data_IF_345403644570
#
_entry.id   IF_345403644570
#
_cell.length_a   1.000
_cell.length_b   1.000
_cell.length_c   1.000
_cell.angle_alpha   90.00
_cell.angle_beta   90.00
_cell.angle_gamma   90.00
#
_symmetry.space_group_name_H-M   'P 1'
#
loop_
_entity.id
_entity.type
_entity.pdbx_description
1 polymer ?
#
# COMPACT_ATOMS: atom_id res chain seq x y z
N UNK A 1 -13.23 7.38 18.64
CA UNK A 1 -13.56 7.58 17.39
C UNK A 1 -14.17 8.90 16.34
N UNK A 2 -15.52 9.56 17.34
CA UNK A 2 -15.92 11.19 17.19
C UNK A 2 -14.73 12.03 16.40
N UNK A 3 -13.97 12.76 17.39
CA UNK A 3 -12.74 12.93 16.65
C UNK A 3 -11.73 13.13 15.73
N UNK A 4 -12.00 11.17 15.28
CA UNK A 4 -10.98 11.37 13.54
C UNK A 4 -12.39 10.81 13.18
N UNK A 5 -13.46 11.20 12.54
CA UNK A 5 -14.75 11.54 12.36
C UNK A 5 -14.53 13.00 11.53
N UNK A 6 -14.42 13.30 12.52
CA UNK A 6 -14.51 15.29 12.45
C UNK A 6 -12.99 15.64 11.79
N UNK A 7 -11.57 14.92 12.22
CA UNK A 7 -11.06 15.04 11.40
C UNK A 7 -11.33 14.64 9.95
N UNK A 8 -11.50 13.59 9.59
CA UNK A 8 -11.75 13.10 8.24
C UNK A 8 -12.70 14.18 7.76
N UNK A 9 -13.70 14.65 8.12
CA UNK A 9 -14.24 15.54 7.73
C UNK A 9 -14.12 16.93 6.93
N UNK A 10 -12.50 17.38 8.39
CA UNK A 10 -12.72 18.46 8.41
C UNK A 10 -11.80 18.82 7.19
N UNK A 11 -10.63 17.49 6.61
CA UNK A 11 -10.18 17.02 5.43
C UNK A 11 -10.72 17.67 4.28
N UNK A 12 -12.24 16.61 4.44
CA UNK A 12 -12.18 16.52 3.03
C UNK A 12 -13.47 18.02 2.90
N UNK A 13 -13.25 18.96 3.82
CA UNK A 13 -14.02 20.23 3.46
C UNK A 13 -13.15 21.35 3.08
N UNK A 14 -11.67 20.76 3.73
CA UNK A 14 -10.52 21.83 3.44
C UNK A 14 -9.01 21.69 2.76
N UNK A 15 -9.56 20.21 2.44
CA UNK A 15 -8.44 19.98 1.52
C UNK A 15 -9.48 19.81 0.00
N UNK A 16 -10.00 20.66 -0.69
CA UNK A 16 -10.69 21.33 -1.96
C UNK A 16 -10.24 22.39 -2.51
N UNK A 17 -10.97 22.30 -3.57
CA UNK A 17 -10.53 24.19 -4.39
C UNK A 17 -10.87 25.34 -3.72
N UNK A 18 -11.90 24.95 -2.90
CA UNK A 18 -12.64 25.76 -1.94
C UNK A 18 -12.74 25.45 -0.62
N UNK A 19 -11.22 26.21 0.06
CA UNK A 19 -11.77 25.71 1.42
C UNK A 19 -12.74 26.12 2.26
N UNK A 20 -13.23 25.90 3.88
CA UNK A 20 -14.22 26.53 4.49
C UNK A 20 -13.18 27.29 5.45
N UNK A 21 -11.61 26.56 5.45
CA UNK A 21 -10.47 27.53 6.69
C UNK A 21 -9.76 27.60 5.84
N UNK A 22 -8.95 29.05 5.68
CA UNK A 22 -7.86 29.38 4.89
C UNK A 22 -6.50 28.87 5.99
N UNK A 23 -5.50 27.65 5.61
CA UNK A 23 -4.90 27.37 6.38
C UNK A 23 -3.03 27.44 5.58
N UNK A 24 -2.67 27.65 6.76
CA UNK A 24 -1.04 28.20 6.32
C UNK A 24 -0.23 27.13 5.57
N UNK A 25 0.45 26.71 4.59
CA UNK A 25 1.82 26.06 4.54
C UNK A 25 2.01 25.15 5.69
N UNK A 26 2.24 25.60 6.95
CA UNK A 26 2.70 25.28 7.74
C UNK A 26 1.78 24.34 8.49
N UNK A 27 0.83 24.87 8.87
CA UNK A 27 -0.37 24.01 9.52
C UNK A 27 -0.99 22.94 8.44
N UNK A 28 -0.75 22.69 7.46
CA UNK A 28 -1.11 21.70 5.99
C UNK A 28 0.13 20.47 6.42
N UNK A 29 0.95 21.12 6.23
CA UNK A 29 2.13 20.19 6.91
C UNK A 29 2.00 19.29 7.99
N UNK A 30 2.16 20.12 8.97
CA UNK A 30 1.79 19.64 10.10
C UNK A 30 0.39 18.25 10.39
N UNK A 31 -0.52 19.02 9.42
CA UNK A 31 -2.01 17.51 9.67
C UNK A 31 -1.00 17.10 8.75
N UNK A 32 -0.55 16.78 7.72
CA UNK A 32 -0.11 15.63 6.74
C UNK A 32 0.62 15.16 7.45
N UNK A 33 1.53 15.43 8.31
CA UNK A 33 2.66 14.50 8.67
C UNK A 33 1.64 13.97 10.50
N UNK A 34 0.86 14.33 10.49
CA UNK A 34 0.00 13.60 12.11
C UNK A 34 -0.70 12.98 11.93
N UNK A 35 -1.93 12.83 10.43
CA UNK A 35 -2.51 11.82 9.94
C UNK A 35 -1.67 10.95 9.56
N UNK A 36 -0.51 11.13 8.95
CA UNK A 36 0.17 9.93 8.50
C UNK A 36 0.90 9.16 9.27
N UNK A 37 1.37 9.73 10.57
CA UNK A 37 1.83 8.83 11.82
C UNK A 37 0.81 8.58 12.70
N UNK A 38 -0.83 9.29 12.52
CA UNK A 38 -1.08 8.42 13.19
C UNK A 38 -2.14 7.09 12.78
N UNK A 39 -1.84 7.26 11.53
CA UNK A 39 -2.46 5.97 10.26
C UNK A 39 -1.40 4.51 11.32
N UNK A 40 -0.20 4.83 11.25
CA UNK A 40 0.69 3.70 11.48
C UNK A 40 0.59 3.26 13.14
N UNK A 41 0.30 4.49 13.88
CA UNK A 41 0.40 4.28 15.82
C UNK A 41 -1.19 3.68 15.73
N UNK A 42 -2.07 3.81 15.02
CA UNK A 42 -3.66 3.21 15.69
C UNK A 42 -3.84 1.77 14.78
N UNK A 43 -4.42 1.32 15.29
CA UNK A 43 -5.36 -0.14 15.36
C UNK A 43 -6.84 -0.05 14.88
N UNK A 44 -7.65 -1.01 13.77
CA UNK A 44 -8.86 -0.80 13.47
C UNK A 44 -9.15 -0.07 12.54
N UNK A 45 -11.04 0.24 13.10
CA UNK A 45 -11.48 0.88 12.18
C UNK A 45 -10.52 2.42 12.37
N UNK A 46 -10.33 2.68 13.38
CA UNK A 46 -9.80 4.24 13.24
C UNK A 46 -8.49 4.48 12.37
N UNK A 47 -7.96 2.85 12.35
CA UNK A 47 -7.06 3.30 11.27
C UNK A 47 -7.52 3.30 9.99
N UNK A 48 -8.34 3.01 9.43
CA UNK A 48 -9.13 3.09 8.34
C UNK A 48 -9.42 4.16 7.79
N UNK A 49 -10.40 4.98 8.77
CA UNK A 49 -10.56 6.88 8.88
C UNK A 49 -9.40 7.54 8.12
N UNK A 50 -8.08 6.74 9.52
CA UNK A 50 -6.80 8.16 8.85
C UNK A 50 -6.69 7.39 7.73
N UNK A 51 -6.36 6.37 7.25
CA UNK A 51 -6.09 5.95 5.81
C UNK A 51 -7.21 6.65 4.81
N UNK A 52 -8.01 6.76 4.64
CA UNK A 52 -9.07 7.58 3.84
C UNK A 52 -8.33 9.53 3.76
N UNK A 53 -8.56 9.46 4.93
CA UNK A 53 -7.74 10.64 5.24
C UNK A 53 -6.39 10.69 4.62
N UNK A 54 -5.40 10.51 4.72
CA UNK A 54 -4.26 10.22 3.62
C UNK A 54 -4.60 10.13 2.18
N UNK A 55 -5.65 9.33 1.82
CA UNK A 55 -5.79 9.03 0.86
C UNK A 55 -6.20 10.37 -0.16
N UNK A 56 -6.93 11.03 0.76
CA UNK A 56 -7.82 12.37 0.14
C UNK A 56 -6.80 13.55 0.07
N UNK A 57 -6.01 13.78 1.29
CA UNK A 57 -5.22 14.70 0.92
C UNK A 57 -3.88 14.22 0.16
N UNK A 58 -3.71 12.99 -0.26
CA UNK A 58 -2.91 12.80 -1.15
C UNK A 58 -2.91 13.20 -2.51
N UNK A 59 -4.85 12.80 -3.00
CA UNK A 59 -5.36 13.21 -4.54
C UNK A 59 -4.95 14.74 -4.74
N UNK A 60 -4.90 15.22 -3.95
CA UNK A 60 -4.36 16.96 -4.24
C UNK A 60 -2.92 17.25 -4.18
N UNK A 61 -2.13 16.86 -2.86
CA UNK A 61 -0.94 17.31 -2.60
C UNK A 61 0.27 16.09 -3.30
N UNK A 62 0.20 15.26 -3.92
CA UNK A 62 0.92 13.81 -4.06
C UNK A 62 0.93 14.01 -5.47
N UNK A 63 1.98 14.13 -6.06
CA UNK A 63 3.65 14.06 -5.92
C UNK A 63 4.25 15.26 -5.39
N UNK A 64 4.06 16.42 -5.45
CA UNK A 64 4.62 18.03 -5.72
C UNK A 64 4.29 18.74 -4.37
N UNK A 65 3.28 18.75 -3.76
CA UNK A 65 3.16 19.04 -2.15
C UNK A 65 3.26 18.58 -0.90
N UNK A 66 3.46 16.88 -1.42
CA UNK A 66 3.90 16.22 -0.43
C UNK A 66 5.18 14.93 -0.91
N UNK A 67 6.11 15.57 -1.00
CA UNK A 67 6.98 14.11 -1.67
C UNK A 67 7.48 13.52 -0.57
N UNK A 68 7.94 13.53 0.57
CA UNK A 68 8.00 12.88 1.74
C UNK A 68 6.75 11.38 2.04
N UNK A 69 5.83 11.63 0.88
CA UNK A 69 4.76 10.07 1.38
C UNK A 69 5.34 9.09 1.32
N UNK A 70 5.78 8.74 -0.14
CA UNK A 70 6.05 7.49 -0.61
C UNK A 70 7.29 6.88 0.22
N UNK A 71 8.53 7.95 0.50
CA UNK A 71 9.47 7.42 1.18
C UNK A 71 9.00 7.13 2.94
N UNK A 72 7.97 7.73 3.38
CA UNK A 72 7.56 7.15 4.54
C UNK A 72 6.53 6.06 4.80
N UNK A 73 5.80 5.97 3.55
CA UNK A 73 5.19 4.53 3.27
C UNK A 73 6.29 3.31 3.10
N UNK A 74 7.22 3.48 2.24
CA UNK A 74 8.57 2.78 2.15
C UNK A 74 8.95 2.34 3.37
N UNK A 75 9.13 3.09 4.25
CA UNK A 75 9.63 2.80 5.67
C UNK A 75 9.18 2.03 6.43
N UNK A 76 8.08 1.79 6.28
CA UNK A 76 6.94 0.83 7.50
C UNK A 76 6.77 -0.22 6.44
N UNK A 77 7.59 -0.57 5.17
CA UNK A 77 7.64 -2.04 4.99
C UNK A 77 8.58 -2.60 5.15
N UNK A 78 9.91 -1.77 6.06
CA UNK A 78 11.13 -2.27 6.42
C UNK A 78 10.78 -2.87 8.06
N UNK A 79 9.84 -2.67 8.77
CA UNK A 79 9.52 -2.47 9.98
C UNK A 79 9.01 -4.42 10.38
N UNK A 80 9.22 -4.69 11.60
CA UNK A 80 8.57 -6.01 12.02
C UNK A 80 7.48 -5.98 12.83
N UNK A 81 6.30 -4.79 12.31
CA UNK A 81 4.96 -4.47 12.93
C UNK A 81 4.17 -4.67 11.67
N UNK A 82 3.51 -6.02 12.05
CA UNK A 82 2.32 -6.41 10.31
C UNK A 82 1.70 -5.27 10.68
N UNK A 83 1.08 -4.46 11.30
CA UNK A 83 -0.53 -2.94 11.64
C UNK A 83 -0.06 -1.67 10.74
N UNK A 84 1.49 -2.29 11.02
CA UNK A 84 2.15 -0.90 10.21
C UNK A 84 2.31 -1.23 8.75
N UNK A 85 2.89 -2.37 8.42
CA UNK A 85 3.46 -3.34 7.34
C UNK A 85 1.49 -3.15 6.32
N UNK A 86 0.60 -3.79 7.13
CA UNK A 86 -0.26 -3.58 6.28
C UNK A 86 -1.13 -2.47 6.21
N UNK A 87 -1.29 -1.33 7.13
CA UNK A 87 -1.39 0.31 6.78
C UNK A 87 -0.81 1.01 5.52
N UNK A 88 0.35 0.11 5.11
CA UNK A 88 1.59 1.11 4.34
C UNK A 88 1.08 0.44 3.27
N UNK A 89 1.03 -0.75 2.95
CA UNK A 89 0.77 -1.72 2.00
C UNK A 89 -1.10 -1.13 1.04
N UNK A 90 -2.19 -1.13 2.47
CA UNK A 90 -3.20 -0.30 2.12
C UNK A 90 -3.02 1.09 1.32
N UNK A 91 -2.21 2.06 2.21
CA UNK A 91 -2.14 3.62 1.50
C UNK A 91 -1.54 3.36 -0.03
N UNK A 92 -0.23 2.81 -0.16
CA UNK A 92 0.00 2.45 -1.18
C UNK A 92 -0.95 1.85 -2.64
N UNK A 93 -1.76 0.68 -2.05
CA UNK A 93 -2.41 0.44 -3.37
C UNK A 93 -3.72 1.51 -3.43
N UNK A 94 -3.96 2.40 -3.20
CA UNK A 94 -4.70 3.56 -3.14
C UNK A 94 -4.29 4.45 -3.92
N UNK A 95 -3.16 4.78 -3.56
CA UNK A 95 -2.01 5.81 -4.29
C UNK A 95 -1.63 5.78 -5.40
N UNK A 96 -1.06 4.06 -5.68
CA UNK A 96 -0.65 3.88 -7.25
C UNK A 96 -1.95 3.25 -8.22
N UNK A 97 -2.96 3.00 -7.62
CA UNK A 97 -4.25 3.13 -8.42
C UNK A 97 -3.76 3.81 -9.85
N UNK A 98 -4.20 5.26 -9.79
CA UNK A 98 -4.09 5.62 -10.73
C UNK A 98 -3.08 5.52 -12.08
N UNK A 99 -1.66 5.09 -11.60
CA UNK A 99 -0.84 4.33 -12.54
C UNK A 99 -1.80 3.11 -13.87
N UNK A 100 -3.13 2.58 -13.12
CA UNK A 100 -3.37 1.46 -14.03
C UNK A 100 -4.54 2.32 -14.99
N UNK A 101 -4.91 3.50 -14.58
CA UNK A 101 -6.08 4.17 -15.29
C UNK A 101 -5.76 5.67 -16.29
N UNK A 102 -4.53 5.85 -15.68
CA UNK A 102 -4.12 7.19 -16.28
C UNK A 102 -3.57 7.22 -17.78
N UNK A 103 -4.02 7.86 -18.72
CA UNK A 103 -3.14 7.47 -20.05
C UNK A 103 -1.62 7.94 -19.41
N UNK A 104 -0.73 7.57 -20.62
CA UNK A 104 0.74 7.34 -20.77
C UNK A 104 1.12 8.99 -21.01
N UNK A 105 1.66 9.46 -20.06
CA UNK A 105 2.23 11.30 -19.80
C UNK A 105 3.77 10.89 -19.28
N UNK A 106 4.65 11.85 -19.41
CA UNK A 106 5.85 12.14 -19.12
C UNK A 106 5.74 12.83 -17.47
N UNK A 107 4.52 13.38 -17.09
CA UNK A 107 4.20 13.40 -16.25
C UNK A 107 4.30 12.55 -15.29
N UNK A 108 3.16 11.53 -15.04
CA UNK A 108 2.73 10.14 -15.07
C UNK A 108 3.99 9.59 -14.83
N UNK A 109 4.82 9.48 -16.29
CA UNK A 109 5.89 8.06 -16.02
C UNK A 109 7.14 8.44 -15.04
N UNK A 110 7.41 10.26 -14.63
CA UNK A 110 8.32 10.77 -14.05
C UNK A 110 7.71 10.44 -12.44
N UNK A 111 6.97 10.46 -12.29
CA UNK A 111 6.38 10.34 -10.75
C UNK A 111 5.86 8.81 -10.60
N UNK A 112 5.74 8.10 -11.45
CA UNK A 112 6.05 6.00 -11.35
C UNK A 112 7.31 6.13 -11.30
N UNK A 113 8.23 6.48 -12.36
CA UNK A 113 9.76 5.93 -11.72
C UNK A 113 10.26 6.56 -9.94
N UNK A 114 9.75 7.64 -9.79
CA UNK A 114 10.23 8.18 -8.63
C UNK A 114 9.86 7.20 -7.39
N UNK A 115 8.12 7.06 -7.72
CA UNK A 115 7.75 6.05 -6.74
C UNK A 115 8.51 4.80 -6.75
N UNK A 116 9.12 4.11 -7.69
CA UNK A 116 9.26 2.90 -7.96
C UNK A 116 10.35 2.46 -7.58
N UNK A 117 11.45 3.32 -7.75
CA UNK A 117 12.95 3.74 -6.74
C UNK A 117 12.40 3.46 -5.36
N UNK A 118 11.44 4.52 -5.09
CA UNK A 118 11.58 3.98 -3.63
C UNK A 118 10.79 3.07 -2.80
N UNK A 119 9.85 2.34 -3.52
CA UNK A 119 9.40 0.98 -3.39
C UNK A 119 9.84 0.00 -3.86
N UNK A 120 10.44 -0.65 -5.14
CA UNK A 120 10.80 -1.83 -5.69
C UNK A 120 11.69 -2.97 -4.75
N UNK A 121 12.47 -2.49 -4.07
CA UNK A 121 13.50 -3.77 -2.99
C UNK A 121 12.75 -3.84 -2.10
N UNK A 122 12.10 -2.86 -1.08
CA UNK A 122 11.63 -2.73 0.50
C UNK A 122 10.06 -3.64 -0.27
N UNK A 123 9.75 -3.61 -1.45
CA UNK A 123 8.13 -4.76 -1.37
C UNK A 123 8.64 -5.75 -1.85
N UNK A 124 9.95 -6.21 -2.69
CA UNK A 124 9.98 -7.73 -2.90
C UNK A 124 10.81 -8.13 -1.96
N UNK A 125 11.16 -7.48 -0.54
CA UNK A 125 11.89 -8.36 0.39
C UNK A 125 10.69 -8.24 1.00
N UNK A 126 9.30 -7.74 1.31
CA UNK A 126 8.40 -8.04 2.53
C UNK A 126 7.42 -9.55 0.84
N UNK A 127 7.37 -9.44 -0.22
CA UNK A 127 7.18 -10.82 -0.95
C UNK A 127 8.15 -11.74 -0.34
N UNK A 128 8.87 -11.67 -0.73
CA UNK A 128 9.89 -12.77 -0.75
C UNK A 128 10.00 -13.49 1.18
N UNK A 129 10.11 -12.45 1.87
CA UNK A 129 9.48 -12.96 3.57
C UNK A 129 8.25 -13.46 3.72
N UNK A 130 7.25 -13.08 3.01
CA UNK A 130 5.53 -13.95 3.11
C UNK A 130 6.12 -15.42 2.28
N UNK A 131 6.71 -15.08 1.06
CA UNK A 131 6.86 -16.42 0.75
C UNK A 131 7.58 -17.70 1.41
N UNK A 132 8.43 -17.53 2.81
CA UNK A 132 9.16 -18.18 3.53
C UNK A 132 8.23 -18.90 4.41
N UNK A 133 6.99 -18.19 4.45
CA UNK A 133 5.64 -18.79 5.49
C UNK A 133 4.81 -19.71 4.50
N UNK A 134 4.58 -20.11 3.66
CA UNK A 134 4.31 -21.39 2.84
C UNK A 134 4.36 -22.24 3.22
N UNK A 135 5.68 -22.80 3.65
CA UNK A 135 5.67 -24.56 4.25
C UNK A 135 4.56 -24.22 5.80
N UNK A 136 4.80 -23.12 6.45
CA UNK A 136 4.14 -23.30 7.80
C UNK A 136 2.60 -22.80 7.51
N UNK A 137 1.95 -22.48 6.75
CA UNK A 137 0.82 -22.41 6.30
C UNK A 137 -0.98 -23.10 6.94
N UNK A 138 -0.01 -24.69 6.57
CA UNK A 138 -0.92 -25.74 7.68
C UNK A 138 -0.92 -25.11 9.16
N UNK A 139 0.13 -25.27 9.73
CA UNK A 139 -0.10 -24.77 11.38
C UNK A 139 -0.12 -23.17 11.87
N UNK A 140 -0.41 -22.53 10.80
CA UNK A 140 -1.32 -21.43 11.39
C UNK A 140 -2.50 -20.84 11.61
N UNK A 141 -2.49 -20.12 12.98
CA UNK A 141 -4.10 -20.37 13.24
C UNK A 141 -4.86 -19.71 12.08
N UNK A 142 -6.33 -19.51 12.28
CA UNK A 142 -6.77 -18.89 11.32
C UNK A 142 -6.39 -17.53 10.66
N UNK A 143 -6.01 -16.36 12.31
CA UNK A 143 -6.31 -15.26 11.95
C UNK A 143 -4.53 -14.97 11.50
N UNK A 144 -4.26 -15.64 12.03
CA UNK A 144 -2.52 -15.52 11.15
C UNK A 144 -2.28 -15.74 9.44
N UNK A 145 -3.10 -16.81 9.60
CA UNK A 145 -3.08 -16.80 8.20
C UNK A 145 -4.10 -16.02 7.02
N UNK A 146 -5.31 -15.60 7.46
CA UNK A 146 -5.93 -14.31 6.86
C UNK A 146 -4.69 -12.89 7.07
N UNK A 147 -3.98 -13.15 7.55
CA UNK A 147 -2.96 -11.27 7.81
C UNK A 147 -2.23 -11.75 6.80
N UNK A 148 -1.43 -13.11 6.68
CA UNK A 148 -0.65 -13.66 5.92
C UNK A 148 -0.73 -13.36 4.46
N UNK A 149 -2.14 -13.70 4.22
CA UNK A 149 -2.95 -13.57 3.10
C UNK A 149 -3.20 -12.23 2.34
N UNK A 150 -3.84 -11.84 2.97
CA UNK A 150 -4.18 -9.96 2.75
C UNK A 150 -2.89 -9.46 2.82
N UNK A 151 -1.78 -9.79 3.54
CA UNK A 151 -0.23 -8.98 2.82
C UNK A 151 0.47 -9.28 1.69
N UNK A 152 -0.22 -10.45 1.06
CA UNK A 152 0.07 -11.30 0.05
C UNK A 152 -0.76 -10.23 -0.97
N UNK A 153 -1.58 -10.45 -0.99
CA UNK A 153 -2.40 -9.99 -1.78
C UNK A 153 -2.30 -8.61 -1.92
N UNK A 154 -2.49 -7.32 -0.86
CA UNK A 154 -1.76 -6.30 -1.11
C UNK A 154 -0.09 -5.91 -2.02
N UNK A 155 0.69 -6.63 -1.65
CA UNK A 155 2.32 -7.11 -2.01
C UNK A 155 1.81 -7.00 -3.26
N UNK A 156 1.09 -7.76 -3.96
CA UNK A 156 0.62 -8.22 -5.47
C UNK A 156 -0.66 -7.24 -6.10
N UNK A 157 -1.25 -6.62 -5.69
CA UNK A 157 -1.40 -5.13 -6.15
C UNK A 157 -0.90 -4.03 -6.14
N UNK A 158 -0.23 -3.86 -5.31
CA UNK A 158 1.09 -2.24 -4.85
C UNK A 158 2.31 -2.88 -6.46
N UNK A 159 2.73 -4.52 -6.37
CA UNK A 159 3.21 -4.54 -7.61
C UNK A 159 2.45 -4.72 -8.72
N UNK A 160 1.41 -5.10 -8.74
CA UNK A 160 0.74 -4.56 -10.25
C UNK A 160 0.65 -3.25 -10.95
N UNK A 161 0.32 -2.32 -9.85
CA UNK A 161 0.15 -0.57 -10.28
C UNK A 161 1.35 -0.19 -10.65
N UNK A 162 2.59 -0.39 -10.26
CA UNK A 162 3.74 -0.32 -10.73
C UNK A 162 3.99 -1.04 -11.69
N UNK A 163 4.02 -1.92 -11.88
CA UNK A 163 4.29 -2.18 -13.21
C UNK A 163 2.86 -2.43 -14.13
N UNK A 164 2.06 -1.75 -14.18
CA UNK A 164 1.15 -1.87 -14.94
C UNK A 164 1.30 -1.24 -16.41
N UNK A 165 2.19 0.20 -16.20
CA UNK A 165 2.41 0.84 -17.88
C UNK A 165 3.69 0.07 -18.50
N UNK A 166 4.51 -0.67 -18.00
CA UNK A 166 5.49 -1.63 -18.87
C UNK A 166 6.09 -2.05 -17.32
N UNK A 167 6.90 -3.34 -17.36
CA UNK A 167 7.64 -3.90 -16.50
C UNK A 167 8.98 -3.67 -16.12
N UNK A 168 9.33 -3.09 -14.96
CA UNK A 168 10.49 -2.37 -14.83
C UNK A 168 11.65 -3.51 -14.80
N UNK A 169 12.57 -2.79 -15.14
CA UNK A 169 13.92 -3.76 -15.08
C UNK A 169 14.33 -4.69 -13.72
N UNK A 170 14.29 -3.43 -12.38
CA UNK A 170 14.33 -4.30 -11.52
C UNK A 170 14.03 -5.48 -11.31
N UNK A 171 12.47 -5.22 -11.32
CA UNK A 171 11.60 -7.12 -11.70
C UNK A 171 11.42 -7.67 -12.26
N UNK A 172 12.20 -7.24 -13.71
CA UNK A 172 12.36 -8.31 -15.15
C UNK A 172 13.73 -9.27 -14.22
N UNK A 173 14.96 -8.18 -13.45
CA UNK A 173 16.04 -9.46 -12.94
C UNK A 173 15.69 -9.90 -11.95
N UNK A 174 14.59 -9.86 -11.18
CA UNK A 174 14.04 -10.29 -9.68
C UNK A 174 13.27 -10.91 -10.10
N UNK A 175 12.62 -11.43 -11.55
CA UNK A 175 11.47 -11.55 -11.75
C UNK A 175 11.41 -13.54 -11.42
N UNK A 176 12.44 -14.11 -11.04
CA UNK A 176 12.59 -15.70 -10.18
C UNK A 176 11.50 -15.17 -8.99
N UNK A 177 11.82 -14.30 -8.47
CA UNK A 177 10.89 -13.92 -6.73
C UNK A 177 9.66 -13.90 -7.04
N UNK A 178 8.91 -13.16 -8.15
CA UNK A 178 7.58 -13.16 -8.12
C UNK A 178 7.31 -14.08 -8.50
N UNK A 179 7.61 -14.54 -9.95
CA UNK A 179 7.02 -15.81 -10.43
C UNK A 179 6.92 -17.06 -9.60
N UNK A 180 8.39 -17.38 -8.54
CA UNK A 180 7.93 -18.52 -7.83
C UNK A 180 6.58 -18.10 -6.85
N UNK A 181 6.90 -17.19 -6.55
CA UNK A 181 5.42 -16.67 -5.74
C UNK A 181 4.15 -16.92 -6.08
N UNK A 182 4.09 -16.78 -7.24
CA UNK A 182 2.50 -16.69 -8.48
C UNK A 182 2.48 -18.34 -8.36
N UNK A 183 3.36 -19.19 -8.99
CA UNK A 183 3.41 -20.34 -9.43
C UNK A 183 3.17 -21.25 -8.00
N UNK A 184 3.66 -21.30 -6.84
CA UNK A 184 3.57 -21.84 -5.26
C UNK A 184 1.66 -21.94 -5.06
N UNK A 185 1.34 -20.41 -5.41
CA UNK A 185 -0.15 -20.39 -5.51
C UNK A 185 -0.65 -21.05 -5.94
N UNK A 186 -0.55 -20.71 -7.15
CA UNK A 186 -1.71 -21.50 -8.39
C UNK A 186 -1.41 -23.22 -7.92
N UNK A 187 -0.66 -23.57 -7.79
CA UNK A 187 0.08 -24.98 -6.97
C UNK A 187 -1.01 -25.53 -6.04
N UNK A 188 -0.79 -24.40 -4.79
CA UNK A 188 -1.79 -24.22 -3.75
C UNK A 188 -3.92 -24.28 -3.83
N UNK A 189 -3.67 -23.78 -5.23
CA UNK A 189 -5.35 -23.23 -5.23
C UNK A 189 -5.34 -24.65 -6.07
N UNK A 190 -4.78 -25.63 -6.55
CA UNK A 190 -4.89 -26.56 -8.26
C UNK A 190 -5.38 -27.81 -6.79
N UNK A 191 -4.05 -28.04 -5.99
CA UNK A 191 -4.42 -29.03 -4.65
C UNK A 191 -5.69 -28.75 -3.82
N UNK A 192 -6.00 -27.50 -3.77
CA UNK A 192 -7.09 -27.49 -2.75
C UNK A 192 -8.41 -28.20 -3.76
N UNK A 193 -8.88 -27.36 -4.97
CA UNK A 193 -10.02 -27.71 -6.11
C UNK A 193 -9.74 -29.09 -6.01
N UNK A 194 -8.76 -30.02 -6.83
CA UNK A 194 -8.49 -31.61 -6.33
C UNK A 194 -9.11 -32.29 -5.28
N UNK A 195 -8.71 -31.41 -4.30
CA UNK A 195 -9.41 -32.78 -2.79
C UNK A 195 -10.65 -32.10 -2.41
N UNK A 196 -11.84 -30.95 -3.05
CA UNK A 196 -12.69 -30.73 -2.95
C UNK A 196 -13.58 -31.63 -4.08
N UNK A 197 -12.99 -32.08 -5.07
CA UNK A 197 -13.77 -32.78 -6.15
C UNK A 197 -13.46 -34.63 -5.76
N UNK A 198 -12.58 -34.97 -4.40
CA UNK A 198 -12.38 -36.26 -4.04
C UNK A 198 -13.31 -36.43 -2.85
N UNK A 199 -14.12 -35.65 -2.60
CA UNK A 199 -14.83 -35.76 -1.39
C UNK A 199 -16.18 -35.67 -1.87
#
# INVERSE_FOLDING_TARGET
>A
MAAAIALKNFIRKNWSEAPEVDLSNEEEEEIRQSVLQGMFLIRGNLQNQLSHAVHLMAKRDFPERWPSLVPALAEQLKVDDLGRLVASLLAMDQLFKKFRYESKSTALWTELKSCLLTVQEPLTRVYAKMLEFIPQRNTMSAESLVQWLEILCLVSKVFHSLCFQDLPEYFEVNAYIVIRGVNEFLVLILNYTSKRKNK
#
